data_IF_634710918405
#
_entry.id   IF_634710918405
#
_cell.length_a   1.000
_cell.length_b   1.000
_cell.length_c   1.000
_cell.angle_alpha   90.00
_cell.angle_beta   90.00
_cell.angle_gamma   90.00
#
_symmetry.space_group_name_H-M   'P 1'
#
loop_
_entity.id
_entity.type
_entity.pdbx_description
1 polymer ?
#
# COMPACT_ATOMS: atom_id res chain seq x y z
N UNK A 1 -5.17 30.37 86.56
CA UNK A 1 -5.92 31.28 86.63
C UNK A 1 -6.39 31.15 84.92
N UNK A 2 -7.65 30.44 84.22
CA UNK A 2 -7.87 30.81 82.95
C UNK A 2 -7.78 31.99 82.41
N UNK A 3 -8.61 32.36 81.23
CA UNK A 3 -8.58 31.14 79.92
C UNK A 3 -8.29 32.20 78.63
N UNK A 4 -8.00 31.41 77.39
CA UNK A 4 -8.08 31.73 76.00
C UNK A 4 -9.02 33.08 75.46
N UNK A 5 -9.19 33.35 74.07
CA UNK A 5 -8.20 33.00 72.95
C UNK A 5 -7.65 34.36 72.35
N UNK A 6 -6.93 34.54 70.84
CA UNK A 6 -7.69 33.94 69.79
C UNK A 6 -6.33 33.95 68.50
N UNK A 7 -6.84 33.55 67.44
CA UNK A 7 -6.50 33.74 66.23
C UNK A 7 -5.14 34.09 65.80
N UNK A 8 -4.80 33.11 64.22
CA UNK A 8 -3.49 33.71 63.57
C UNK A 8 -3.45 34.34 62.31
N UNK A 9 -2.71 34.56 61.60
CA UNK A 9 -2.08 35.30 60.60
C UNK A 9 -0.78 34.76 59.66
N UNK A 10 -0.79 34.43 58.19
CA UNK A 10 0.55 34.32 57.97
C UNK A 10 1.47 35.35 57.36
N UNK A 11 2.55 34.74 57.02
CA UNK A 11 3.77 35.49 56.31
C UNK A 11 3.91 34.95 55.14
N UNK A 12 3.68 36.47 54.18
CA UNK A 12 4.38 35.81 52.37
C UNK A 12 5.43 35.88 52.32
N UNK A 13 6.47 35.05 52.23
CA UNK A 13 7.97 35.09 51.71
C UNK A 13 8.16 34.92 50.87
N UNK A 14 8.91 35.81 49.64
CA UNK A 14 9.62 36.33 48.59
C UNK A 14 10.84 35.93 48.58
N UNK A 15 10.85 34.69 47.31
CA UNK A 15 12.67 34.79 47.25
C UNK A 15 13.10 34.47 45.84
N UNK A 16 13.95 35.31 44.91
CA UNK A 16 14.21 35.68 43.75
C UNK A 16 14.92 34.44 43.23
N UNK A 17 14.81 33.81 42.15
CA UNK A 17 15.33 33.21 41.21
C UNK A 17 15.93 33.65 40.13
N UNK A 18 17.41 33.60 40.13
CA UNK A 18 18.06 34.28 38.87
C UNK A 18 17.50 33.87 37.67
N UNK A 19 17.60 34.80 36.92
CA UNK A 19 17.27 34.55 35.44
C UNK A 19 18.69 34.28 34.62
N UNK A 20 18.31 32.72 33.91
CA UNK A 20 19.55 31.76 33.40
C UNK A 20 18.87 32.95 31.64
N UNK A 21 20.09 32.97 31.47
CA UNK A 21 19.86 33.66 29.93
C UNK A 21 19.68 31.98 28.65
N UNK A 22 18.90 31.87 28.03
CA UNK A 22 18.34 30.91 26.90
C UNK A 22 19.14 30.84 26.11
N UNK A 23 19.95 30.08 25.93
CA UNK A 23 20.60 30.01 24.75
C UNK A 23 19.39 29.87 23.54
N UNK A 24 20.01 30.58 21.95
CA UNK A 24 19.22 30.47 20.75
C UNK A 24 19.48 28.95 19.88
N UNK A 25 19.55 27.82 20.59
CA UNK A 25 20.11 26.47 19.97
C UNK A 25 19.07 25.09 19.84
N UNK A 26 17.93 25.65 20.43
CA UNK A 26 16.54 24.46 20.37
C UNK A 26 15.38 24.67 20.43
N UNK A 27 14.81 25.14 18.94
CA UNK A 27 13.31 24.52 18.41
C UNK A 27 12.95 22.94 18.83
N UNK A 28 12.72 22.85 19.96
CA UNK A 28 11.73 21.41 19.88
C UNK A 28 10.53 21.30 19.07
N UNK A 29 11.32 20.63 17.73
CA UNK A 29 10.17 20.32 16.81
C UNK A 29 9.55 19.36 16.95
N UNK A 30 8.63 18.90 17.87
CA UNK A 30 7.93 18.14 18.34
C UNK A 30 6.45 19.42 18.21
N UNK A 31 6.09 19.53 16.86
CA UNK A 31 4.57 19.58 16.47
C UNK A 31 4.17 17.80 17.17
N UNK A 32 3.16 17.77 17.97
CA UNK A 32 2.97 16.65 18.07
C UNK A 32 2.69 15.99 17.15
N UNK A 33 3.19 14.38 16.94
CA UNK A 33 2.89 13.50 15.56
C UNK A 33 1.61 13.26 15.43
N UNK A 34 0.63 13.81 14.54
CA UNK A 34 -0.34 13.80 14.35
C UNK A 34 -0.66 11.91 13.59
N UNK A 35 -1.19 11.66 14.37
CA UNK A 35 -1.06 10.02 14.25
C UNK A 35 -1.29 9.58 12.85
N UNK A 36 -0.91 8.75 12.23
CA UNK A 36 -0.69 8.04 10.83
C UNK A 36 -0.71 9.69 9.89
N UNK A 37 -0.03 10.56 10.17
CA UNK A 37 0.12 11.48 9.05
C UNK A 37 0.93 11.37 8.27
N UNK A 38 2.29 10.82 8.79
CA UNK A 38 3.38 10.29 8.63
C UNK A 38 3.06 9.29 7.25
N UNK A 39 1.93 8.31 7.06
CA UNK A 39 2.13 7.29 6.39
C UNK A 39 1.24 7.81 5.09
N UNK A 40 0.36 8.83 5.53
CA UNK A 40 -0.69 9.77 4.24
C UNK A 40 0.60 10.74 3.30
N UNK A 41 1.65 11.18 4.05
CA UNK A 41 2.68 12.23 3.88
C UNK A 41 3.69 10.86 2.95
N UNK A 42 3.94 10.21 3.12
CA UNK A 42 4.38 8.80 2.76
C UNK A 42 4.07 8.50 1.00
N UNK A 43 2.51 7.93 1.48
CA UNK A 43 1.56 7.57 0.23
C UNK A 43 1.27 8.38 -0.64
N UNK A 44 1.11 9.23 -0.36
CA UNK A 44 1.53 10.59 -1.52
C UNK A 44 2.54 10.97 -2.11
N UNK A 45 3.76 10.76 -1.57
CA UNK A 45 4.97 11.22 -2.29
C UNK A 45 5.81 10.25 -3.22
N UNK A 46 5.16 8.81 -2.60
CA UNK A 46 5.49 7.31 -3.33
C UNK A 46 4.41 7.16 -4.64
N UNK A 47 3.12 7.81 -4.39
CA UNK A 47 2.23 7.51 -5.78
C UNK A 47 2.51 8.54 -6.89
N UNK A 48 3.00 9.66 -6.09
CA UNK A 48 4.39 11.17 -7.08
C UNK A 48 5.60 10.22 -7.72
N UNK A 49 6.39 9.64 -7.04
CA UNK A 49 7.31 8.65 -7.54
C UNK A 49 6.94 7.68 -8.61
N UNK A 50 6.07 6.82 -8.34
CA UNK A 50 5.18 5.89 -9.12
C UNK A 50 4.68 6.63 -10.40
N UNK A 51 3.58 7.63 -10.32
CA UNK A 51 3.13 7.97 -11.68
C UNK A 51 4.30 9.13 -12.42
N UNK A 52 4.80 10.34 -11.67
CA UNK A 52 5.51 11.55 -12.54
C UNK A 52 6.79 10.66 -12.55
N UNK A 53 7.81 10.05 -11.79
CA UNK A 53 9.44 9.55 -12.00
C UNK A 53 9.10 8.33 -12.61
N UNK A 54 8.20 7.39 -13.11
CA UNK A 54 7.91 5.71 -12.96
C UNK A 54 8.60 4.90 -12.75
N UNK A 55 8.82 5.40 -11.29
CA UNK A 55 9.79 4.53 -10.59
C UNK A 55 8.96 3.73 -10.12
N UNK A 56 8.92 2.05 -9.86
CA UNK A 56 8.23 0.95 -9.58
C UNK A 56 8.08 0.50 -8.29
N UNK A 57 6.68 0.30 -7.68
CA UNK A 57 6.12 0.59 -6.56
C UNK A 57 7.14 -0.41 -5.77
N UNK A 58 7.39 -1.50 -5.92
CA UNK A 58 8.17 -2.72 -5.16
C UNK A 58 9.26 -2.50 -4.67
N UNK A 59 9.88 -1.30 -5.40
CA UNK A 59 11.35 -0.90 -5.06
C UNK A 59 11.64 0.42 -4.16
N UNK A 60 9.65 1.12 -4.04
CA UNK A 60 9.81 1.95 -3.00
C UNK A 60 9.39 1.88 -1.74
N UNK A 61 9.05 0.65 -1.70
CA UNK A 61 8.11 -0.34 -0.83
C UNK A 61 8.74 -1.72 0.18
N UNK A 62 9.92 -1.39 -0.46
CA UNK A 62 10.81 -2.58 0.02
C UNK A 62 10.95 -2.16 1.88
N UNK A 63 11.54 -3.13 2.45
CA UNK A 63 11.53 -3.18 4.30
C UNK A 63 12.79 -2.18 4.10
N UNK A 64 13.86 -2.32 3.41
CA UNK A 64 15.22 -2.35 3.89
C UNK A 64 15.84 -1.41 2.99
N UNK A 65 15.58 -1.69 1.64
CA UNK A 65 16.50 -0.78 0.60
C UNK A 65 15.57 0.18 0.05
N UNK A 66 13.80 0.77 0.24
CA UNK A 66 12.73 1.15 -0.17
C UNK A 66 13.43 2.35 0.53
N UNK A 67 11.99 3.42 0.01
CA UNK A 67 11.84 4.97 -0.04
C UNK A 67 12.59 5.54 1.40
N UNK A 68 12.82 6.10 2.00
CA UNK A 68 13.43 6.72 3.24
C UNK A 68 12.34 7.05 3.94
N UNK A 69 11.37 7.31 3.62
CA UNK A 69 10.15 7.82 4.59
C UNK A 69 9.34 6.57 4.49
N UNK A 70 9.42 5.43 4.10
CA UNK A 70 8.61 4.67 3.84
C UNK A 70 8.91 4.16 5.20
N UNK A 71 10.26 3.96 5.04
CA UNK A 71 11.25 3.05 5.94
C UNK A 71 11.66 3.52 7.18
N UNK A 72 11.39 4.53 7.39
CA UNK A 72 11.40 5.55 8.57
C UNK A 72 9.52 4.75 9.21
N UNK A 73 8.58 4.40 9.21
CA UNK A 73 7.50 3.68 9.75
C UNK A 73 7.40 2.94 10.14
N UNK A 74 6.75 2.63 10.95
CA UNK A 74 6.40 1.41 11.73
C UNK A 74 5.95 0.40 10.58
N UNK A 75 5.99 -1.07 11.14
CA UNK A 75 5.34 -1.90 10.18
C UNK A 75 3.65 -1.90 9.96
N UNK A 76 3.22 -0.99 10.65
CA UNK A 76 1.35 -0.90 11.04
C UNK A 76 1.21 0.26 9.88
N UNK A 77 2.09 1.22 10.04
CA UNK A 77 1.92 2.18 9.13
C UNK A 77 2.59 2.40 7.79
N UNK A 78 3.67 0.99 7.53
CA UNK A 78 4.37 0.33 6.82
C UNK A 78 3.32 -0.12 5.27
N UNK A 79 2.06 -0.97 6.68
CA UNK A 79 0.82 -1.77 5.55
C UNK A 79 0.27 -1.19 5.33
N UNK A 80 -0.02 0.17 6.13
CA UNK A 80 -1.08 1.23 5.51
C UNK A 80 -0.80 1.83 4.54
N UNK A 81 0.45 2.14 3.93
CA UNK A 81 0.82 2.82 2.76
C UNK A 81 0.48 1.84 1.76
N UNK A 82 1.33 0.65 1.86
CA UNK A 82 0.91 -0.79 0.73
C UNK A 82 -0.78 -0.13 0.50
N UNK A 83 -1.14 -0.46 1.19
CA UNK A 83 -2.69 -0.52 1.05
C UNK A 83 -3.24 0.86 0.32
N UNK A 84 -2.69 1.53 1.06
CA UNK A 84 -3.27 2.84 0.21
C UNK A 84 -3.02 2.95 -1.40
N UNK A 85 -1.98 2.66 -1.51
CA UNK A 85 -0.81 2.65 -2.83
C UNK A 85 -1.59 1.95 -3.85
N UNK A 86 -1.40 0.21 -3.53
CA UNK A 86 -2.18 -0.40 -3.91
C UNK A 86 -3.17 -0.27 -4.76
N UNK A 87 -4.54 0.30 -3.82
CA UNK A 87 -5.93 0.65 -4.38
C UNK A 87 -5.47 2.22 -5.09
N UNK A 88 -5.14 2.92 -4.54
CA UNK A 88 -5.20 4.63 -5.30
C UNK A 88 -4.46 3.97 -6.87
N UNK A 89 -3.90 2.99 -7.24
CA UNK A 89 -3.21 2.93 -8.67
C UNK A 89 -4.54 1.62 -9.41
N UNK A 90 -4.74 0.82 -8.35
CA UNK A 90 -5.46 0.14 -8.87
C UNK A 90 -7.21 0.67 -9.64
N UNK A 91 -7.52 1.46 -8.81
CA UNK A 91 -8.38 2.18 -9.01
C UNK A 91 -8.59 3.61 -9.37
N UNK A 92 -7.36 3.90 -10.41
CA UNK A 92 -6.80 5.57 -10.29
C UNK A 92 -7.66 6.00 -11.88
N UNK A 93 -8.44 5.17 -12.75
CA UNK A 93 -9.23 5.88 -13.64
C UNK A 93 -10.43 5.98 -12.58
N UNK A 94 -11.62 5.02 -11.97
CA UNK A 94 -12.02 5.64 -10.89
C UNK A 94 -11.85 6.82 -10.34
N UNK A 95 -11.05 6.66 -9.26
CA UNK A 95 -11.01 7.46 -8.27
C UNK A 95 -10.09 8.95 -9.01
N UNK A 96 -9.88 9.36 -10.52
CA UNK A 96 -9.88 10.31 -11.04
C UNK A 96 -10.82 10.84 -11.81
N UNK A 97 -11.81 9.86 -12.18
CA UNK A 97 -13.32 10.09 -12.56
C UNK A 97 -14.13 10.57 -11.60
N UNK A 98 -14.40 10.26 -10.64
CA UNK A 98 -15.03 10.53 -9.40
C UNK A 98 -14.25 12.03 -8.54
N UNK A 99 -13.08 12.19 -8.50
CA UNK A 99 -12.61 13.53 -7.98
C UNK A 99 -12.83 14.66 -9.30
N UNK A 100 -12.66 14.30 -10.66
CA UNK A 100 -12.73 15.33 -11.70
C UNK A 100 -14.23 16.24 -11.67
N UNK A 101 -15.34 15.00 -11.84
CA UNK A 101 -16.64 15.40 -10.92
C UNK A 101 -17.57 16.50 -9.90
N UNK A 102 -15.88 16.70 -9.36
CA UNK A 102 -15.97 17.76 -7.70
C UNK A 102 -14.97 18.84 -8.12
N UNK A 103 -14.88 19.26 -9.34
CA UNK A 103 -14.02 19.92 -9.61
C UNK A 103 -14.82 21.04 -10.44
N UNK A 104 -14.94 22.41 -10.36
CA UNK A 104 -15.48 22.78 -11.18
C UNK A 104 -14.35 23.25 -12.50
N UNK A 105 -13.10 23.51 -12.39
CA UNK A 105 -12.31 23.45 -13.57
C UNK A 105 -11.29 22.18 -13.25
N UNK A 106 -10.47 21.70 -14.00
CA UNK A 106 -9.06 20.56 -14.29
C UNK A 106 -8.39 21.58 -13.42
N UNK A 107 -7.45 20.27 -12.33
CA UNK A 107 -6.29 21.19 -11.67
C UNK A 107 -5.32 21.71 -12.50
N UNK A 108 -4.42 22.70 -12.11
CA UNK A 108 -3.22 23.02 -12.88
C UNK A 108 -2.43 22.14 -12.81
N UNK A 109 -1.85 21.73 -14.27
CA UNK A 109 -0.73 21.28 -14.71
C UNK A 109 0.67 20.82 -13.67
N UNK A 110 0.71 22.12 -13.10
CA UNK A 110 1.95 21.74 -11.71
C UNK A 110 1.16 21.69 -10.53
N UNK A 111 0.06 21.65 -10.51
CA UNK A 111 -0.41 20.96 -9.26
C UNK A 111 -0.40 19.25 -9.10
N UNK A 112 0.21 18.96 -9.34
CA UNK A 112 0.42 17.62 -8.98
C UNK A 112 0.71 17.04 -7.72
N UNK A 113 1.32 17.33 -7.15
CA UNK A 113 1.24 17.61 -5.00
C UNK A 113 -0.20 16.98 -4.46
N UNK A 114 -0.97 18.53 -5.35
CA UNK A 114 -2.57 18.43 -4.57
C UNK A 114 -3.01 17.31 -5.36
N UNK A 115 -2.81 16.72 -6.63
CA UNK A 115 -3.43 15.75 -7.45
C UNK A 115 -3.33 14.35 -6.34
N UNK A 116 -1.71 14.26 -6.16
CA UNK A 116 -1.37 12.82 -5.74
C UNK A 116 -2.15 13.13 -3.91
N UNK A 117 -2.28 13.92 -3.42
CA UNK A 117 -3.10 13.84 -2.20
C UNK A 117 -4.57 13.51 -2.28
N UNK A 118 -4.92 14.20 -3.29
CA UNK A 118 -6.60 13.73 -3.06
C UNK A 118 -6.83 12.60 -3.95
N UNK A 119 -5.77 11.85 -4.27
CA UNK A 119 -5.83 10.39 -5.18
C UNK A 119 -5.70 9.36 -3.74
N UNK A 120 -4.90 9.82 -2.59
CA UNK A 120 -4.37 8.84 -1.28
C UNK A 120 -5.82 9.61 -0.25
N UNK A 121 -6.38 10.36 -0.57
CA UNK A 121 -7.36 10.28 0.55
C UNK A 121 -8.98 9.73 -0.15
N UNK A 122 -8.91 10.08 -1.47
CA UNK A 122 -10.07 9.18 -2.34
C UNK A 122 -10.23 7.49 -2.42
N UNK A 123 -8.88 7.26 -2.64
CA UNK A 123 -8.70 5.42 -2.42
C UNK A 123 -8.83 5.14 -0.58
N UNK A 124 -8.74 6.07 0.24
CA UNK A 124 -9.09 5.54 1.46
C UNK A 124 -10.95 5.72 2.05
N UNK A 125 -11.53 6.72 1.38
CA UNK A 125 -12.50 7.37 1.52
C UNK A 125 -13.78 5.68 1.02
N UNK A 126 -13.28 5.79 -0.56
CA UNK A 126 -13.66 5.04 -1.19
C UNK A 126 -13.31 3.16 -1.45
N UNK A 127 -12.17 2.82 -0.58
CA UNK A 127 -12.13 1.62 -0.87
C UNK A 127 -11.90 1.11 0.60
N UNK A 128 -11.45 1.45 1.11
CA UNK A 128 -10.46 1.34 2.44
C UNK A 128 -11.14 1.50 3.91
N UNK A 129 -11.44 0.36 4.68
CA UNK A 129 -12.27 0.76 6.15
C UNK A 129 -11.60 2.04 7.16
N UNK A 130 -11.51 3.30 6.63
CA UNK A 130 -10.66 3.90 7.24
C UNK A 130 -11.90 5.09 7.48
N UNK A 131 -12.44 6.06 8.75
CA UNK A 131 -13.04 6.65 8.39
C UNK A 131 -12.88 8.04 7.86
N UNK A 132 -14.22 8.60 7.26
CA UNK A 132 -14.01 9.33 5.78
C UNK A 132 -13.36 10.45 6.71
N UNK A 133 -13.56 10.92 7.90
CA UNK A 133 -13.58 12.42 8.81
C UNK A 133 -11.72 11.88 8.54
N UNK A 134 -11.11 10.74 9.23
CA UNK A 134 -9.98 10.62 9.04
C UNK A 134 -9.07 11.27 7.85
N UNK A 135 -9.52 10.12 6.74
CA UNK A 135 -9.11 10.42 5.61
C UNK A 135 -8.69 12.12 5.15
N UNK A 136 -10.21 12.68 5.35
CA UNK A 136 -10.05 13.86 5.17
C UNK A 136 -9.06 14.89 5.99
N UNK A 137 -9.55 14.99 6.86
CA UNK A 137 -8.86 15.74 7.67
C UNK A 137 -7.61 15.73 8.01
N UNK A 138 -6.59 14.35 7.89
CA UNK A 138 -5.28 13.89 7.62
C UNK A 138 -4.94 14.51 6.41
N UNK A 139 -5.66 14.46 5.07
CA UNK A 139 -5.91 15.31 4.28
C UNK A 139 -5.31 16.85 3.73
N UNK A 140 -5.71 17.18 4.54
CA UNK A 140 -6.16 18.90 5.07
C UNK A 140 -4.79 19.07 5.74
N UNK A 141 -4.53 18.49 6.90
CA UNK A 141 -3.44 18.57 7.65
C UNK A 141 -1.88 18.24 6.64
N UNK A 142 -2.02 17.69 5.72
CA UNK A 142 -1.13 17.11 4.94
C UNK A 142 -0.81 18.34 3.93
N UNK A 143 -2.05 18.90 3.44
CA UNK A 143 -1.64 20.10 2.12
C UNK A 143 -1.43 21.26 3.18
N UNK A 144 -1.50 21.22 4.48
CA UNK A 144 -1.17 22.30 5.24
C UNK A 144 0.05 22.85 5.64
N UNK A 145 0.99 21.56 5.48
CA UNK A 145 2.29 21.70 6.08
C UNK A 145 3.39 21.73 4.47
N UNK A 146 2.72 22.30 3.08
CA UNK A 146 3.76 22.68 2.08
C UNK A 146 2.97 23.82 1.87
N UNK A 147 4.02 25.24 1.53
CA UNK A 147 3.33 25.83 1.38
C UNK A 147 2.59 26.17 -0.46
N UNK A 148 3.41 25.13 -1.30
CA UNK A 148 2.45 25.07 -2.31
C UNK A 148 1.25 24.35 -2.58
N UNK A 149 0.85 23.78 -1.91
CA UNK A 149 -0.40 22.84 -1.12
C UNK A 149 -1.24 23.45 -0.19
N UNK A 150 -1.06 24.45 1.19
CA UNK A 150 -1.62 24.81 1.65
C UNK A 150 -2.88 25.96 1.18
N UNK A 151 -2.77 26.31 0.23
CA UNK A 151 -4.12 27.71 -0.56
C UNK A 151 -4.85 26.51 -0.73
N UNK A 152 -4.96 25.05 -1.41
CA UNK A 152 -5.60 24.07 -1.88
C UNK A 152 -6.58 23.52 -0.26
N UNK A 153 -6.12 23.88 0.78
CA UNK A 153 -6.60 23.12 1.69
C UNK A 153 -8.00 23.04 1.89
N UNK A 154 -8.68 24.08 1.91
CA UNK A 154 -9.96 24.42 1.35
C UNK A 154 -10.68 23.23 0.49
N UNK A 155 -10.02 23.24 -0.74
CA UNK A 155 -10.82 23.33 -2.11
C UNK A 155 -10.53 21.47 -1.65
N UNK A 156 -9.50 20.97 -0.91
CA UNK A 156 -8.85 19.33 -0.59
C UNK A 156 -10.42 18.92 0.36
N UNK A 157 -10.85 19.76 1.97
CA UNK A 157 -11.74 19.82 2.48
C UNK A 157 -12.96 19.35 1.49
N UNK A 158 -13.59 20.39 0.36
CA UNK A 158 -14.79 20.44 -0.18
C UNK A 158 -14.74 19.44 -0.71
N UNK A 159 -13.69 19.06 -1.67
CA UNK A 159 -13.74 17.83 -2.84
C UNK A 159 -14.17 16.64 -1.91
N UNK A 160 -13.38 16.26 -1.05
CA UNK A 160 -13.66 14.97 -0.40
C UNK A 160 -14.36 14.71 0.79
N UNK A 161 -15.34 15.75 1.34
CA UNK A 161 -16.25 15.66 1.69
C UNK A 161 -17.46 15.36 0.89
N UNK A 162 -17.35 15.97 -0.08
CA UNK A 162 -18.28 16.02 -1.34
C UNK A 162 -18.27 14.33 -2.04
N UNK A 163 -16.91 14.02 -2.02
CA UNK A 163 -16.66 12.65 -2.18
C UNK A 163 -17.45 11.67 -1.12
N UNK A 164 -17.12 11.56 0.13
CA UNK A 164 -17.52 10.94 1.02
C UNK A 164 -18.81 10.57 0.90
N UNK A 165 -19.40 12.47 1.16
CA UNK A 165 -21.25 12.02 1.31
C UNK A 165 -22.16 11.17 -0.03
N UNK A 166 -21.46 10.91 -1.05
CA UNK A 166 -21.65 10.59 -2.24
C UNK A 166 -21.43 9.05 -2.59
N UNK A 167 -20.42 9.09 -2.28
CA UNK A 167 -19.54 7.59 -2.24
C UNK A 167 -20.61 6.03 -2.74
N UNK A 168 -21.57 6.13 -1.76
CA UNK A 168 -22.83 5.05 -1.92
C UNK A 168 -23.48 4.97 -2.57
N UNK A 169 -23.55 5.81 -3.48
CA UNK A 169 -24.46 5.91 -4.41
C UNK A 169 -23.11 6.28 -5.78
N UNK A 170 -22.58 6.95 -6.12
CA UNK A 170 -21.52 7.05 -7.03
C UNK A 170 -20.55 5.91 -7.20
N UNK A 171 -20.16 5.35 -6.30
CA UNK A 171 -18.69 4.15 -6.67
C UNK A 171 -19.28 3.05 -7.40
N UNK A 172 -20.15 2.39 -6.95
CA UNK A 172 -21.06 1.40 -7.87
C UNK A 172 -21.20 1.90 -9.28
N UNK A 173 -21.43 2.58 -9.71
CA UNK A 173 -22.13 3.16 -11.35
C UNK A 173 -20.54 3.68 -11.35
N UNK A 174 -20.06 4.45 -10.91
CA UNK A 174 -18.39 4.57 -11.78
C UNK A 174 -17.49 3.41 -11.80
N UNK A 175 -17.72 2.25 -10.96
CA UNK A 175 -17.29 1.23 -11.05
C UNK A 175 -17.52 0.60 -12.23
N UNK A 176 -18.76 0.23 -12.78
CA UNK A 176 -19.57 -0.39 -14.14
C UNK A 176 -19.13 0.18 -14.72
N UNK A 177 -18.74 1.68 -14.88
CA UNK A 177 -19.00 2.72 -16.20
C UNK A 177 -17.27 2.92 -16.61
N UNK A 178 -16.32 2.88 -15.92
CA UNK A 178 -14.96 3.15 -15.84
C UNK A 178 -14.12 1.82 -16.32
N UNK A 179 -13.42 1.74 -16.75
CA UNK A 179 -11.71 1.22 -16.95
C UNK A 179 -10.93 0.99 -16.80
N UNK A 180 -10.61 -0.04 -15.64
CA UNK A 180 -8.90 0.39 -15.35
C UNK A 180 -8.06 0.34 -16.05
N UNK A 181 -7.58 0.85 -17.31
CA UNK A 181 -6.69 0.60 -18.00
C UNK A 181 -6.77 2.19 -19.31
N UNK A 182 -5.21 1.93 -19.23
CA UNK A 182 -4.80 2.86 -20.34
C UNK A 182 -5.57 2.75 -21.98
N UNK A 183 -6.14 3.08 -22.97
CA UNK A 183 -6.37 3.45 -23.82
C UNK A 183 -5.81 2.12 -24.76
N UNK A 184 -4.49 2.51 -24.52
CA UNK A 184 -3.79 1.23 -25.95
C UNK A 184 -3.69 -0.08 -25.26
N UNK A 185 -3.71 0.11 -24.37
CA UNK A 185 -3.72 -1.59 -22.97
C UNK A 185 -4.87 -2.26 -23.66
N UNK A 186 -6.09 -1.85 -23.32
CA UNK A 186 -7.41 -2.19 -23.48
C UNK A 186 -7.74 -2.40 -25.19
N UNK A 187 -6.71 -1.66 -26.02
CA UNK A 187 -7.13 -1.62 -27.42
C UNK A 187 -6.34 -3.27 -27.93
N UNK A 188 -5.34 -3.19 -27.26
CA UNK A 188 -4.56 -4.77 -27.42
C UNK A 188 -5.30 -5.55 -27.11
N UNK A 189 -5.54 -5.81 -25.99
CA UNK A 189 -6.54 -6.82 -25.11
C UNK A 189 -7.45 -7.35 -26.21
N UNK A 190 -8.32 -6.31 -26.76
CA UNK A 190 -9.61 -6.27 -27.78
C UNK A 190 -9.56 -6.88 -29.07
N UNK A 191 -8.08 -6.37 -29.70
CA UNK A 191 -7.66 -6.87 -30.90
C UNK A 191 -6.79 -8.49 -30.49
N UNK A 192 -6.23 -8.62 -29.36
CA UNK A 192 -5.78 -10.19 -29.04
C UNK A 192 -6.62 -11.26 -28.50
N UNK A 193 -7.91 -10.58 -28.02
CA UNK A 193 -8.53 -11.71 -26.93
C UNK A 193 -10.16 -11.74 -27.17
N UNK A 194 -10.47 -10.84 -28.53
CA UNK A 194 -11.79 -10.04 -28.64
C UNK A 194 -12.70 -9.21 -27.08
N UNK A 195 -13.39 -8.50 -27.48
CA UNK A 195 -14.43 -7.37 -26.61
C UNK A 195 -14.99 -7.86 -25.56
N UNK A 196 -15.64 -9.06 -25.59
CA UNK A 196 -15.96 -9.61 -24.30
C UNK A 196 -14.71 -10.56 -23.43
N UNK A 197 -13.95 -11.27 -23.91
CA UNK A 197 -12.81 -11.59 -23.05
C UNK A 197 -11.67 -10.44 -22.99
N UNK A 198 -11.40 -9.66 -23.01
CA UNK A 198 -10.83 -8.54 -22.95
C UNK A 198 -11.45 -7.88 -21.61
N UNK A 199 -12.92 -7.35 -21.50
CA UNK A 199 -13.37 -7.49 -20.66
C UNK A 199 -13.80 -7.74 -19.25
N UNK A 200 -13.13 -9.32 -19.57
CA UNK A 200 -13.25 -10.24 -18.60
C UNK A 200 -12.01 -9.91 -17.68
N UNK A 201 -10.96 -10.24 -18.48
CA UNK A 201 -9.59 -9.84 -18.06
C UNK A 201 -9.40 -8.45 -17.39
N UNK A 202 -9.83 -7.10 -17.98
CA UNK A 202 -9.69 -5.69 -17.58
C UNK A 202 -10.43 -5.65 -16.16
N UNK A 203 -11.95 -7.12 -15.87
CA UNK A 203 -12.03 -6.72 -14.45
C UNK A 203 -11.28 -8.28 -13.54
N UNK A 204 -10.49 -8.77 -13.62
CA UNK A 204 -10.07 -9.90 -13.44
C UNK A 204 -8.94 -8.88 -12.36
N UNK A 205 -8.17 -7.90 -13.18
CA UNK A 205 -7.25 -6.96 -12.53
C UNK A 205 -7.53 -5.82 -11.62
N UNK A 206 -8.67 -6.18 -11.55
CA UNK A 206 -9.24 -5.29 -10.45
C UNK A 206 -9.36 -5.81 -8.89
N UNK A 207 -9.57 -7.23 -8.79
CA UNK A 207 -9.27 -7.98 -7.54
C UNK A 207 -7.87 -7.95 -6.76
N UNK A 208 -8.13 -8.23 -6.07
CA UNK A 208 -6.43 -8.32 -5.38
C UNK A 208 -5.64 -9.84 -5.40
N UNK A 209 -5.03 -9.66 -6.07
CA UNK A 209 -4.49 -11.50 -6.47
C UNK A 209 -3.76 -12.28 -5.29
N UNK A 210 -4.94 -13.24 -5.14
CA UNK A 210 -4.00 -14.37 -4.36
C UNK A 210 -2.90 -15.24 -4.28
N UNK A 211 -2.58 -15.34 -2.80
CA UNK A 211 -1.13 -15.66 -2.77
C UNK A 211 -1.03 -17.26 -2.92
N UNK A 212 -0.33 -17.55 -4.13
CA UNK A 212 -0.29 -18.85 -4.56
C UNK A 212 1.10 -19.72 -3.85
N UNK A 213 1.42 -21.10 -3.87
CA UNK A 213 2.77 -21.74 -3.21
C UNK A 213 2.70 -22.50 -3.84
N UNK A 214 3.96 -22.97 -4.57
CA UNK A 214 4.57 -24.34 -4.37
C UNK A 214 5.23 -25.19 -3.41
N UNK A 215 4.96 -26.48 -2.95
CA UNK A 215 5.03 -27.22 -2.38
C UNK A 215 6.32 -27.99 -2.21
N UNK A 216 7.28 -28.61 -1.46
CA UNK A 216 8.36 -29.64 -2.42
C UNK A 216 7.51 -31.11 -1.70
N UNK A 217 6.37 -31.07 -1.18
CA UNK A 217 5.65 -32.50 -1.35
C UNK A 217 4.47 -32.19 -0.22
N UNK A 218 3.52 -33.18 -0.51
CA UNK A 218 2.39 -33.05 0.52
C UNK A 218 1.74 -31.84 0.40
N UNK A 219 0.65 -31.59 -1.34
CA UNK A 219 0.55 -30.08 -1.18
C UNK A 219 -1.20 -30.29 0.14
N UNK A 220 -1.38 -30.98 0.68
CA UNK A 220 -3.07 -31.31 1.42
C UNK A 220 -2.44 -30.81 2.74
N UNK A 221 -1.52 -31.18 3.71
CA UNK A 221 -0.89 -31.08 5.19
C UNK A 221 -0.64 -29.88 4.49
N UNK A 222 0.52 -29.10 4.04
CA UNK A 222 0.28 -27.78 3.54
C UNK A 222 -1.04 -26.92 3.16
N UNK A 223 -1.71 -27.06 2.89
CA UNK A 223 -3.05 -26.36 2.20
C UNK A 223 -4.01 -26.05 4.02
N UNK A 224 -3.89 -27.50 4.91
CA UNK A 224 -4.28 -27.82 6.19
C UNK A 224 -3.49 -26.13 6.93
N UNK A 225 -2.12 -25.99 6.54
CA UNK A 225 -1.12 -25.20 7.64
C UNK A 225 -1.26 -23.81 7.19
N UNK A 226 -1.29 -23.84 5.98
CA UNK A 226 -1.34 -22.21 5.13
C UNK A 226 -3.00 -21.89 5.23
N UNK A 227 -3.72 -22.52 5.31
CA UNK A 227 -5.73 -22.30 5.13
C UNK A 227 -5.71 -21.86 3.89
N UNK A 228 -5.21 -22.94 3.09
CA UNK A 228 -5.95 -22.10 1.23
C UNK A 228 -7.02 -23.45 0.95
N UNK A 229 -6.67 -23.66 -0.68
CA UNK A 229 -7.03 -24.83 -1.72
C UNK A 229 -6.06 -25.19 -2.17
N UNK A 230 -6.29 -26.50 -2.65
CA UNK A 230 -4.80 -27.35 -3.26
C UNK A 230 -5.76 -26.77 -5.14
N UNK A 231 -5.33 -25.85 -5.68
CA UNK A 231 -5.74 -25.95 -7.70
C UNK A 231 -5.20 -27.46 -8.22
N UNK A 232 -6.31 -27.35 -9.36
CA UNK A 232 -5.62 -28.78 -10.21
C UNK A 232 -4.10 -28.57 -10.72
N UNK A 233 -3.95 -27.47 -10.61
CA UNK A 233 -2.23 -27.45 -10.84
C UNK A 233 -1.34 -27.91 -9.31
N UNK A 234 -1.40 -28.41 -8.96
CA UNK A 234 -1.04 -28.63 -7.59
C UNK A 234 -0.13 -27.50 -6.86
N UNK A 235 -0.68 -26.15 -7.04
CA UNK A 235 -0.15 -25.33 -6.10
C UNK A 235 -1.21 -25.07 -4.98
N UNK A 236 -0.79 -24.67 -4.02
CA UNK A 236 -2.00 -23.76 -2.82
C UNK A 236 -2.07 -22.71 -2.88
N UNK A 237 -3.31 -22.14 -3.15
CA UNK A 237 -3.83 -20.95 -3.40
C UNK A 237 -4.17 -20.24 -1.89
N UNK A 238 -4.07 -19.46 -1.10
CA UNK A 238 -4.21 -18.57 -0.20
C UNK A 238 -5.24 -17.54 -0.61
N UNK A 239 -6.42 -16.94 -0.51
CA UNK A 239 -6.96 -15.51 -0.45
C UNK A 239 -6.20 -14.18 0.20
N UNK A 240 -6.23 -14.58 2.19
CA UNK A 240 -5.79 -14.28 2.88
C UNK A 240 -4.92 -14.17 3.75
N UNK A 241 -3.66 -14.24 3.57
CA UNK A 241 -2.20 -14.51 4.51
C UNK A 241 -2.83 -14.10 6.12
N UNK A 242 -2.17 -15.58 7.20
CA UNK A 242 -2.38 -15.26 8.41
C UNK A 242 -1.57 -13.95 9.42
N UNK A 243 -0.22 -14.17 8.22
CA UNK A 243 0.64 -13.52 8.78
C UNK A 243 1.37 -12.89 7.56
N UNK A 244 2.92 -12.26 7.95
CA UNK A 244 3.84 -12.09 6.69
C UNK A 244 4.50 -13.65 6.44
N UNK A 245 4.96 -13.48 4.78
CA UNK A 245 5.45 -14.73 4.14
C UNK A 245 6.84 -15.26 4.81
N UNK A 246 7.57 -14.58 5.63
CA UNK A 246 8.57 -14.96 6.42
C UNK A 246 8.68 -15.69 8.07
N UNK A 247 7.06 -15.25 8.10
CA UNK A 247 6.14 -16.14 9.83
C UNK A 247 5.31 -17.35 9.65
N UNK A 248 5.23 -17.69 7.98
CA UNK A 248 4.35 -18.87 8.05
C UNK A 248 5.06 -19.87 7.78
N UNK A 249 4.64 -21.03 8.62
CA UNK A 249 5.55 -22.55 9.10
C UNK A 249 5.78 -23.08 7.50
N UNK A 250 6.74 -23.37 8.15
CA UNK A 250 7.73 -23.83 6.81
C UNK A 250 8.32 -23.06 5.75
N UNK A 251 8.50 -21.70 6.51
CA UNK A 251 9.21 -20.74 5.38
C UNK A 251 10.88 -20.78 5.70
N UNK A 252 10.69 -21.16 6.58
CA UNK A 252 12.68 -20.60 7.33
C UNK A 252 13.26 -22.47 6.74
N UNK A 253 12.58 -23.34 6.93
CA UNK A 253 12.39 -24.81 6.26
C UNK A 253 13.02 -25.06 4.88
N UNK A 254 12.33 -24.29 4.03
CA UNK A 254 12.31 -24.03 2.43
C UNK A 254 11.14 -25.14 1.76
N UNK A 255 10.07 -25.61 2.86
CA UNK A 255 9.46 -26.41 2.61
C UNK A 255 8.71 -26.19 1.42
N UNK A 256 8.25 -24.76 1.53
CA UNK A 256 7.72 -24.52 -0.05
C UNK A 256 8.21 -22.83 -0.31
N UNK A 257 7.62 -22.30 -1.85
CA UNK A 257 8.18 -20.89 -2.21
C UNK A 257 6.86 -20.20 -2.53
N UNK A 258 6.96 -18.92 -2.58
CA UNK A 258 5.73 -17.74 -3.13
C UNK A 258 5.81 -18.21 -4.88
N UNK A 259 4.34 -18.70 -5.25
CA UNK A 259 4.88 -18.94 -6.88
C UNK A 259 3.53 -18.90 -7.25
N UNK A 260 2.85 -17.66 -8.54
CA UNK A 260 1.89 -18.15 -8.71
C UNK A 260 1.89 -19.41 -9.66
N UNK A 261 0.32 -19.28 -9.74
CA UNK A 261 -0.05 -20.70 -10.22
C UNK A 261 0.23 -21.24 -11.47
N UNK A 262 0.13 -20.05 -12.34
CA UNK A 262 0.74 -20.23 -14.29
C UNK A 262 2.12 -20.02 -13.83
N UNK A 263 2.73 -19.74 -13.32
CA UNK A 263 4.22 -19.29 -13.16
C UNK A 263 5.02 -20.54 -12.62
N UNK A 264 4.07 -21.34 -12.51
CA UNK A 264 4.53 -22.74 -11.81
C UNK A 264 4.18 -23.98 -12.92
N UNK A 265 3.78 -23.70 -14.16
CA UNK A 265 3.79 -24.29 -15.34
C UNK A 265 4.88 -24.63 -16.09
N UNK A 266 5.47 -23.74 -15.97
CA UNK A 266 6.84 -24.50 -17.71
C UNK A 266 7.11 -25.22 -16.78
N UNK A 267 7.89 -25.41 -15.61
CA UNK A 267 9.00 -26.36 -15.27
C UNK A 267 8.29 -27.88 -15.03
N UNK A 268 7.20 -28.04 -14.90
CA UNK A 268 6.09 -29.51 -14.90
C UNK A 268 6.15 -29.67 -16.59
N UNK A 269 5.81 -28.49 -17.34
CA UNK A 269 5.42 -29.23 -19.05
C UNK A 269 7.11 -29.77 -19.29
N UNK A 270 8.01 -29.94 -18.97
CA UNK A 270 9.58 -30.54 -19.62
C UNK A 270 9.21 -31.95 -19.30
N UNK A 271 8.41 -32.97 -18.49
CA UNK A 271 8.31 -34.06 -18.14
C UNK A 271 9.35 -34.57 -17.71
N UNK A 272 9.94 -35.43 -17.41
CA UNK A 272 10.94 -36.17 -16.52
C UNK A 272 12.45 -35.50 -16.73
N UNK A 273 13.12 -34.90 -15.68
CA UNK A 273 14.42 -34.04 -16.26
C UNK A 273 15.11 -34.60 -15.09
N UNK A 274 15.15 -35.43 -14.20
CA UNK A 274 15.58 -35.97 -13.34
C UNK A 274 17.48 -36.37 -13.72
N UNK A 275 18.25 -35.91 -13.20
CA UNK A 275 19.94 -35.64 -13.37
C UNK A 275 19.96 -34.98 -15.00
N UNK A 276 19.41 -34.67 -15.78
CA UNK A 276 19.78 -33.67 -16.94
C UNK A 276 20.04 -32.08 -16.10
N UNK A 277 21.10 -31.75 -17.44
CA UNK A 277 21.66 -30.11 -17.18
C UNK A 277 20.39 -29.00 -17.96
N UNK A 278 19.82 -28.25 -17.39
CA UNK A 278 18.57 -27.02 -17.26
C UNK A 278 19.18 -26.10 -17.28
N UNK A 279 19.08 -25.12 -18.31
CA UNK A 279 19.68 -23.77 -18.28
C UNK A 279 18.20 -23.05 -17.76
N UNK A 280 18.41 -22.04 -16.67
CA UNK A 280 17.14 -20.96 -16.63
C UNK A 280 18.14 -19.56 -16.57
N UNK A 281 17.57 -18.49 -17.98
CA UNK A 281 18.07 -17.76 -18.29
C UNK A 281 17.66 -16.12 -17.97
N UNK A 282 16.48 -16.42 -17.76
CA UNK A 282 16.20 -14.75 -16.69
C UNK A 282 15.37 -15.43 -14.79
N UNK A 283 16.67 -16.05 -13.99
CA UNK A 283 16.16 -16.80 -13.15
C UNK A 283 15.41 -16.36 -11.74
N UNK A 284 15.42 -15.21 -11.62
CA UNK A 284 15.20 -13.85 -10.29
C UNK A 284 13.71 -14.01 -10.68
N UNK A 285 13.26 -14.68 -9.32
CA UNK A 285 13.56 -14.37 -8.05
C UNK A 285 13.89 -16.06 -7.54
N UNK A 286 14.07 -17.01 -8.78
CA UNK A 286 14.69 -18.00 -8.31
C UNK A 286 13.22 -19.50 -8.47
N UNK A 287 11.84 -19.37 -8.36
CA UNK A 287 10.97 -19.94 -8.20
C UNK A 287 11.05 -20.99 -9.12
N UNK A 288 11.13 -20.69 -10.49
CA UNK A 288 11.04 -21.76 -11.77
C UNK A 288 12.52 -22.38 -11.56
N UNK A 289 13.58 -21.89 -11.01
CA UNK A 289 15.16 -22.82 -10.64
C UNK A 289 14.87 -23.76 -9.47
N UNK A 290 14.03 -23.61 -8.38
CA UNK A 290 13.89 -24.05 -7.30
C UNK A 290 12.93 -25.57 -7.47
N UNK A 291 11.65 -25.01 -8.96
CA UNK A 291 11.04 -26.49 -9.33
C UNK A 291 11.66 -27.22 -10.46
N UNK A 292 12.88 -26.45 -10.85
CA UNK A 292 13.46 -27.50 -11.72
C UNK A 292 14.66 -28.42 -11.03
N UNK A 293 15.28 -27.67 -9.85
CA UNK A 293 15.92 -28.74 -8.82
C UNK A 293 15.06 -29.39 -8.00
N UNK A 294 14.09 -29.25 -7.65
CA UNK A 294 13.10 -30.29 -7.16
C UNK A 294 12.63 -31.75 -8.10
N UNK A 295 12.69 -31.01 -9.40
CA UNK A 295 12.68 -32.27 -10.13
C UNK A 295 13.84 -32.91 -10.65
N UNK A 296 14.70 -32.83 -9.85
CA UNK A 296 16.20 -33.41 -10.04
C UNK A 296 17.12 -33.01 -11.10
N UNK A 297 17.07 -31.83 -11.63
CA UNK A 297 17.46 -31.25 -12.49
C UNK A 297 18.96 -30.55 -11.96
N UNK A 298 20.28 -30.99 -12.73
CA UNK A 298 20.97 -29.90 -12.58
C UNK A 298 20.97 -28.23 -12.88
N UNK A 299 20.37 -27.80 -12.41
CA UNK A 299 20.07 -26.38 -12.80
C UNK A 299 21.73 -25.93 -12.93
N UNK A 300 21.94 -24.97 -14.07
CA UNK A 300 22.48 -23.56 -14.21
C UNK A 300 21.57 -22.56 -14.52
N UNK A 301 21.89 -21.47 -13.50
CA UNK A 301 20.24 -20.39 -13.23
C UNK A 301 21.78 -18.72 -13.83
N UNK A 302 20.63 -18.12 -14.64
CA UNK A 302 21.07 -16.74 -15.27
C UNK A 302 19.91 -15.25 -14.72
N UNK A 303 20.48 -14.44 -14.38
CA UNK A 303 20.21 -13.15 -14.66
C UNK A 303 20.44 -12.07 -14.66
#
# INVERSE_FOLDING_TARGET
>A
MGPQPDRAQGSVVVSGAKRRQRTPGDRDDRTEAVAGLAARKAAARLLAAVIDARTPLDGLTDHDNGHPQYRALDMRDRALVRAILVTALRHRMTIAGLLSRRLEKPLPQNATALSHILHVAAAQILFLDIPDSAAVDLAVTHAKSDPRTLRFSGLINGVLRTLARAKDAELAPALIATEEAPAWFSGRLRAAYGVDKAKEILAAHRHEAPVDFSVKSDPALWTERLGGIVLPTGTIRVERLSASVPELPGFAEGAWWVQDAAAALPARLFGDIKGLRVADLCAAPGGKTAQLILAGARVTAVD
#
